data_IF_711744510942
#
_entry.id   IF_711744510942
#
_cell.length_a   1.000
_cell.length_b   1.000
_cell.length_c   1.000
_cell.angle_alpha   90.00
_cell.angle_beta   90.00
_cell.angle_gamma   90.00
#
_symmetry.space_group_name_H-M   'P 1'
#
loop_
_entity.id
_entity.type
_entity.pdbx_description
1 polymer ?
#
# COMPACT_ATOMS: atom_id res chain seq x y z
N UNK A 1 -50.60 -1.20 -48.08
CA UNK A 1 -49.48 -0.92 -47.10
C UNK A 1 -49.22 -0.57 -46.12
N UNK A 2 -48.95 -1.79 -45.03
CA UNK A 2 -48.35 -1.00 -43.37
C UNK A 2 -46.88 -1.28 -43.17
N UNK A 3 -46.88 0.06 -42.31
CA UNK A 3 -45.50 0.50 -42.39
C UNK A 3 -44.61 -0.31 -40.92
N UNK A 4 -43.49 -0.76 -41.53
CA UNK A 4 -42.81 -1.77 -40.85
C UNK A 4 -42.72 -1.36 -39.47
N UNK A 5 -42.76 -1.48 -38.39
CA UNK A 5 -42.58 -1.50 -37.05
C UNK A 5 -40.89 -1.48 -36.78
N UNK A 6 -40.10 0.02 -36.84
CA UNK A 6 -38.97 0.23 -36.55
C UNK A 6 -38.71 -0.35 -34.89
N UNK A 7 -37.85 -1.56 -35.03
CA UNK A 7 -37.62 -2.15 -33.80
C UNK A 7 -36.71 -1.10 -32.71
N UNK A 8 -37.36 -0.67 -31.63
CA UNK A 8 -36.29 0.18 -30.62
C UNK A 8 -35.62 -0.71 -30.49
N UNK A 9 -33.90 -0.23 -30.82
CA UNK A 9 -32.79 -1.10 -30.26
C UNK A 9 -32.75 -1.39 -29.09
N UNK A 10 -32.95 -2.28 -28.43
CA UNK A 10 -32.33 -2.65 -26.83
C UNK A 10 -31.36 -2.37 -26.41
N UNK A 11 -30.87 -1.16 -26.49
CA UNK A 11 -29.13 -1.20 -26.31
C UNK A 11 -29.29 -0.99 -24.56
N UNK A 12 -28.01 -2.18 -24.23
CA UNK A 12 -27.73 -2.32 -22.78
C UNK A 12 -26.53 -1.74 -22.65
N UNK A 13 -26.30 -0.74 -21.93
CA UNK A 13 -24.80 -0.56 -20.99
C UNK A 13 -24.61 -0.98 -19.63
N UNK A 14 -23.27 -1.49 -19.79
CA UNK A 14 -22.71 -1.38 -17.97
C UNK A 14 -21.27 -0.65 -18.49
N UNK A 15 -20.87 -0.48 -17.03
CA UNK A 15 -19.84 0.04 -16.87
C UNK A 15 -18.65 -0.45 -15.87
N UNK A 16 -17.42 -0.69 -16.28
CA UNK A 16 -16.73 -1.21 -14.76
C UNK A 16 -16.28 0.06 -14.33
N UNK A 17 -16.25 0.56 -13.01
CA UNK A 17 -15.54 1.87 -12.15
C UNK A 17 -15.07 1.08 -11.41
N UNK A 18 -13.35 0.61 -11.99
CA UNK A 18 -12.87 0.36 -10.51
C UNK A 18 -12.25 1.90 -9.46
N UNK A 19 -12.06 1.41 -8.14
CA UNK A 19 -12.49 2.02 -7.02
C UNK A 19 -11.17 2.52 -6.91
N UNK A 20 -10.69 3.65 -6.62
CA UNK A 20 -9.14 4.77 -7.19
C UNK A 20 -9.67 4.98 -4.93
N UNK A 21 -9.44 3.46 -4.35
CA UNK A 21 -9.58 3.77 -3.24
C UNK A 21 -8.48 4.83 -2.74
N UNK A 22 -8.63 5.83 -2.13
CA UNK A 22 -8.10 7.02 -1.60
C UNK A 22 -7.90 6.98 0.12
N UNK A 23 -6.78 6.77 0.82
CA UNK A 23 -6.60 6.49 2.11
C UNK A 23 -5.18 6.80 2.91
N UNK A 24 -5.18 6.79 3.85
CA UNK A 24 -3.36 7.25 4.60
C UNK A 24 -3.96 6.41 5.78
N UNK A 25 -2.74 5.83 6.29
CA UNK A 25 -2.52 5.28 7.50
C UNK A 25 -1.42 6.06 8.05
N UNK A 26 -1.84 6.68 9.69
CA UNK A 26 -0.79 7.42 10.27
C UNK A 26 -0.06 6.15 11.88
N UNK A 27 1.08 6.16 11.27
CA UNK A 27 2.35 5.23 11.96
C UNK A 27 2.62 6.56 13.13
N UNK A 28 2.42 6.57 14.47
CA UNK A 28 2.86 7.24 15.38
C UNK A 28 3.66 6.34 16.17
N UNK A 29 5.18 7.05 16.50
CA UNK A 29 6.49 6.61 17.37
C UNK A 29 6.81 7.18 18.35
N UNK A 30 5.59 6.83 19.53
CA UNK A 30 5.99 6.76 21.01
C UNK A 30 7.37 6.72 21.39
N UNK A 31 8.37 6.97 21.73
CA UNK A 31 9.39 7.08 22.37
C UNK A 31 10.61 6.25 21.92
N UNK A 32 10.35 7.13 20.59
CA UNK A 32 11.50 6.87 19.45
C UNK A 32 13.13 6.43 19.89
N UNK A 33 13.54 7.59 21.17
CA UNK A 33 14.67 6.59 21.78
C UNK A 33 15.00 5.59 21.70
N UNK A 34 13.86 4.70 22.86
CA UNK A 34 13.63 3.15 23.08
C UNK A 34 14.09 2.10 21.98
N UNK A 35 13.93 2.85 20.41
CA UNK A 35 13.40 2.00 19.49
C UNK A 35 15.08 1.49 18.68
N UNK A 36 15.47 2.72 19.56
CA UNK A 36 17.43 2.64 18.63
C UNK A 36 17.80 1.16 19.43
N UNK A 37 17.34 0.68 20.52
CA UNK A 37 18.01 -0.55 21.19
C UNK A 37 17.44 -1.87 19.76
N UNK A 38 16.31 -1.45 19.19
CA UNK A 38 16.54 -2.55 18.13
C UNK A 38 17.92 -2.55 17.18
N UNK A 39 18.23 -3.82 17.02
CA UNK A 39 19.24 -4.38 16.63
C UNK A 39 19.56 -3.74 15.07
N UNK A 40 21.07 -3.54 14.63
CA UNK A 40 21.05 -2.64 13.48
C UNK A 40 20.56 -3.64 12.38
N UNK A 41 19.57 -2.92 11.25
CA UNK A 41 18.84 -4.34 10.10
C UNK A 41 17.93 -4.63 10.48
N UNK A 42 17.46 -4.92 12.13
CA UNK A 42 16.14 -5.54 12.77
C UNK A 42 15.11 -4.27 12.07
N UNK A 43 13.66 -4.79 12.38
CA UNK A 43 12.73 -3.84 12.67
C UNK A 43 11.48 -4.22 13.43
N UNK A 44 10.87 -3.03 13.26
CA UNK A 44 9.50 -2.83 14.06
C UNK A 44 7.91 -2.64 13.23
N UNK A 45 7.32 -3.93 13.32
CA UNK A 45 6.23 -3.86 11.88
C UNK A 45 4.86 -2.93 12.77
N UNK A 46 4.37 -2.29 12.09
CA UNK A 46 2.87 -1.86 12.41
C UNK A 46 2.19 -2.81 12.38
N UNK A 47 0.79 -2.42 13.13
CA UNK A 47 -0.50 -3.25 13.17
C UNK A 47 -0.96 -3.30 11.73
N UNK A 48 -1.57 -4.17 11.25
CA UNK A 48 -1.97 -4.31 9.62
C UNK A 48 -2.79 -3.22 9.64
N UNK A 49 -3.33 -2.98 7.88
CA UNK A 49 -4.14 -1.92 8.02
C UNK A 49 -4.94 -2.79 6.34
N UNK A 50 -6.09 -2.40 6.38
CA UNK A 50 -7.06 -2.41 4.57
C UNK A 50 -6.62 -0.99 4.31
N UNK A 51 -6.85 -1.29 3.08
CA UNK A 51 -6.88 -0.12 1.66
C UNK A 51 -6.80 -0.69 0.13
N UNK A 52 -7.78 -0.13 -0.32
CA UNK A 52 -8.09 -0.48 -1.82
C UNK A 52 -7.95 -1.44 -1.67
N UNK A 53 -8.86 -2.88 -1.34
CA UNK A 53 -8.86 -4.66 -1.31
C UNK A 53 -7.55 -5.17 -0.84
N UNK A 54 -6.60 -5.04 -0.40
CA UNK A 54 -5.17 -5.06 0.33
C UNK A 54 -4.83 -4.54 2.00
N UNK A 55 -4.45 -5.71 2.63
CA UNK A 55 -4.20 -5.70 3.95
C UNK A 55 -2.52 -5.34 3.51
N UNK A 56 -2.39 -4.40 4.01
CA UNK A 56 -1.26 -3.56 4.29
C UNK A 56 0.01 -3.37 5.71
N UNK A 57 0.89 -3.36 5.93
CA UNK A 57 1.78 -2.98 7.12
C UNK A 57 2.82 -2.27 6.61
N UNK A 58 3.56 -1.54 8.02
CA UNK A 58 4.32 -0.36 7.34
C UNK A 58 5.86 -0.89 8.45
N UNK A 59 7.07 -1.48 7.75
CA UNK A 59 7.95 -1.97 8.48
C UNK A 59 8.99 -0.83 8.70
N UNK A 60 9.53 -0.50 10.04
CA UNK A 60 10.20 0.60 10.26
C UNK A 60 11.59 0.07 10.73
N UNK A 61 12.69 0.64 10.66
CA UNK A 61 13.56 0.47 10.80
C UNK A 61 14.54 1.17 11.23
N UNK A 62 14.59 1.40 12.95
CA UNK A 62 15.00 2.32 13.56
C UNK A 62 16.33 2.44 13.52
N UNK A 63 17.33 1.59 12.78
CA UNK A 63 18.95 2.03 12.85
C UNK A 63 19.31 0.79 11.77
N UNK A 64 19.51 1.55 10.73
CA UNK A 64 19.99 1.27 9.15
C UNK A 64 20.90 1.58 9.15
N UNK A 65 22.03 0.87 9.34
CA UNK A 65 23.84 0.97 8.54
C UNK A 65 23.73 1.02 7.54
N UNK A 66 25.06 2.11 6.50
CA UNK A 66 25.36 1.77 5.29
C UNK A 66 26.44 0.21 5.42
N UNK A 67 26.52 -0.70 4.81
CA UNK A 67 26.95 -2.13 4.40
C UNK A 67 28.69 -1.24 4.86
N UNK A 68 29.37 -0.48 5.66
CA UNK A 68 30.77 -0.40 5.47
C UNK A 68 31.89 -1.19 4.51
N UNK A 69 32.20 -0.92 3.65
CA UNK A 69 33.05 -1.33 2.70
C UNK A 69 34.14 -1.36 3.24
N UNK A 70 34.07 -1.95 4.33
CA UNK A 70 35.77 -2.21 5.33
C UNK A 70 36.40 -3.70 5.26
N UNK A 71 36.41 -4.43 4.12
CA UNK A 71 37.21 -5.37 3.60
C UNK A 71 39.13 -4.39 3.49
N UNK A 72 39.84 -4.90 4.63
CA UNK A 72 40.89 -5.50 4.25
C UNK A 72 42.00 -4.42 3.27
N UNK A 73 42.44 -3.26 3.67
CA UNK A 73 44.17 -2.34 3.74
C UNK A 73 44.64 -2.56 4.88
N UNK A 74 45.11 -4.01 5.39
CA UNK A 74 46.08 -3.61 6.77
C UNK A 74 46.67 -5.27 6.64
#
# INVERSE_FOLDING_TARGET
MSPAAAGEPLWSASSIVPDTARGYHILKIDGYSLTKATPTGECLDSQPFTLGGHRWYIRYYPVWRYPSNTTAMG
#
